data_IF_794882475512
#
_entry.id   IF_794882475512
#
_cell.length_a   1.000
_cell.length_b   1.000
_cell.length_c   1.000
_cell.angle_alpha   90.00
_cell.angle_beta   90.00
_cell.angle_gamma   90.00
#
_symmetry.space_group_name_H-M   'P 1'
#
loop_
_entity.id
_entity.type
_entity.pdbx_description
1 polymer ?
#
# COMPACT_ATOMS: atom_id res chain seq x y z
N UNK A 1 -32.72 -10.26 -16.59
CA UNK A 1 -33.12 -9.43 -14.69
C UNK A 1 -32.00 -8.15 -14.87
N UNK A 2 -30.92 -8.22 -14.71
CA UNK A 2 -29.73 -7.11 -14.00
C UNK A 2 -29.14 -6.74 -15.64
N UNK A 3 -29.71 -6.49 -16.94
CA UNK A 3 -30.20 -5.50 -17.87
C UNK A 3 -30.94 -4.73 -17.54
N UNK A 4 -32.25 -5.26 -16.94
CA UNK A 4 -33.50 -4.61 -16.58
C UNK A 4 -33.38 -3.22 -15.39
N UNK A 5 -32.38 -3.87 -15.08
CA UNK A 5 -32.51 -3.30 -13.22
C UNK A 5 -31.39 -2.26 -13.63
N UNK A 6 -30.16 -2.50 -14.36
CA UNK A 6 -29.32 -1.39 -14.88
C UNK A 6 -30.01 0.12 -15.79
N UNK A 7 -30.70 -0.68 -16.66
CA UNK A 7 -31.65 0.52 -17.47
C UNK A 7 -32.95 1.40 -16.72
N UNK A 8 -32.63 0.83 -15.72
CA UNK A 8 -34.04 1.39 -14.65
C UNK A 8 -32.77 2.38 -13.53
N UNK A 9 -31.35 2.27 -13.83
CA UNK A 9 -30.42 3.15 -12.69
C UNK A 9 -30.19 2.68 -11.20
N UNK A 10 -31.38 1.16 -10.90
CA UNK A 10 -31.26 0.75 -9.82
C UNK A 10 -29.47 0.01 -9.50
N UNK A 11 -29.02 -0.09 -10.52
CA UNK A 11 -27.79 -1.06 -10.58
C UNK A 11 -26.44 -0.37 -11.41
N UNK A 12 -25.25 -0.11 -10.76
CA UNK A 12 -24.29 -0.20 -11.94
C UNK A 12 -23.38 -0.75 -12.22
N UNK A 13 -22.69 -0.93 -13.71
CA UNK A 13 -22.01 -1.83 -13.92
C UNK A 13 -20.09 -1.39 -13.72
N UNK A 14 -19.85 -2.31 -12.60
CA UNK A 14 -18.41 -1.91 -12.58
C UNK A 14 -17.86 -2.79 -14.00
N UNK A 15 -17.67 -3.56 -14.15
CA UNK A 15 -17.13 -4.46 -15.36
C UNK A 15 -17.54 -5.75 -15.80
N UNK A 16 -17.39 -6.38 -17.02
CA UNK A 16 -18.35 -7.75 -16.83
C UNK A 16 -18.42 -8.56 -16.11
N UNK A 17 -19.86 -8.85 -15.59
CA UNK A 17 -20.51 -9.70 -14.21
C UNK A 17 -20.12 -9.31 -13.00
N UNK A 18 -19.85 -7.87 -13.17
CA UNK A 18 -19.56 -7.22 -11.57
C UNK A 18 -20.54 -6.11 -11.80
N UNK A 19 -21.49 -6.24 -10.99
CA UNK A 19 -22.42 -4.88 -10.70
C UNK A 19 -22.46 -4.35 -9.19
N UNK A 20 -23.03 -3.37 -8.98
CA UNK A 20 -22.63 -2.66 -7.44
C UNK A 20 -24.40 -2.06 -7.57
N UNK A 21 -24.77 -1.78 -6.05
CA UNK A 21 -26.13 -0.94 -5.52
C UNK A 21 -25.51 0.20 -4.99
N UNK A 22 -23.85 0.48 -4.75
CA UNK A 22 -22.92 1.21 -3.78
C UNK A 22 -22.77 2.13 -4.81
N UNK A 23 -22.16 3.45 -4.16
CA UNK A 23 -21.57 4.27 -4.75
C UNK A 23 -20.65 4.83 -4.27
N UNK A 24 -20.64 4.33 -3.42
CA UNK A 24 -18.75 4.69 -2.88
C UNK A 24 -17.48 4.13 -3.29
N UNK A 25 -16.82 4.62 -4.28
CA UNK A 25 -15.76 4.07 -4.63
C UNK A 25 -14.89 2.92 -4.10
N UNK A 26 -14.48 3.68 -2.90
CA UNK A 26 -13.66 2.59 -2.06
C UNK A 26 -14.34 1.15 -1.48
N UNK A 27 -15.34 1.20 -1.46
CA UNK A 27 -16.02 0.26 -1.40
C UNK A 27 -16.22 -0.51 -2.58
N UNK A 28 -16.37 -0.30 -3.48
CA UNK A 28 -16.64 -0.97 -5.16
C UNK A 28 -15.32 -1.44 -5.56
N UNK A 29 -14.20 -0.64 -4.91
CA UNK A 29 -12.79 -0.87 -5.85
C UNK A 29 -12.35 -2.09 -4.91
N UNK A 30 -12.63 -1.95 -3.79
CA UNK A 30 -11.86 -2.96 -2.85
C UNK A 30 -12.62 -4.67 -2.79
N UNK A 31 -13.47 -4.08 -3.72
CA UNK A 31 -14.55 -5.56 -3.78
C UNK A 31 -14.77 -6.21 -5.22
N UNK A 32 -14.28 -5.07 -5.99
CA UNK A 32 -13.86 -5.97 -7.63
C UNK A 32 -13.77 -7.04 -7.65
N UNK A 33 -12.38 -7.76 -7.22
CA UNK A 33 -11.90 -9.00 -6.85
C UNK A 33 -10.85 -9.75 -5.32
N UNK A 34 -10.73 -10.80 -4.93
CA UNK A 34 -10.65 -11.27 -4.31
C UNK A 34 -9.58 -12.40 -4.24
N UNK A 35 -8.48 -12.18 -3.30
CA UNK A 35 -8.46 -11.10 -2.22
C UNK A 35 -7.33 -10.30 -2.83
N UNK A 36 -7.76 -9.32 -2.17
CA UNK A 36 -7.10 -7.80 -2.55
C UNK A 36 -7.52 -6.91 -1.48
N UNK A 37 -6.69 -5.57 -1.68
CA UNK A 37 -6.85 -4.52 -0.55
C UNK A 37 -6.37 -3.10 -1.31
N UNK A 38 -6.89 -1.95 -0.49
CA UNK A 38 -6.39 -0.97 -1.02
C UNK A 38 -5.17 -0.70 -0.12
N UNK A 39 -4.28 -0.10 -1.41
CA UNK A 39 -2.40 0.12 -0.38
C UNK A 39 -2.15 0.87 -1.23
N UNK A 40 -0.73 1.11 -0.87
CA UNK A 40 0.41 2.58 -1.70
C UNK A 40 -0.28 3.85 -1.44
N UNK A 41 -0.28 4.42 -2.73
CA UNK A 41 -0.61 5.94 -2.72
C UNK A 41 -2.18 6.41 -1.82
N UNK A 42 -3.08 5.44 -2.74
CA UNK A 42 -4.23 5.11 -2.60
C UNK A 42 -4.70 5.05 -0.91
N UNK A 43 -3.88 3.91 0.17
CA UNK A 43 -4.03 3.68 1.25
C UNK A 43 -3.87 5.20 1.84
N UNK A 44 -2.52 5.95 1.48
CA UNK A 44 -2.00 6.88 1.85
C UNK A 44 -2.52 7.86 1.89
N UNK A 45 -3.40 8.84 1.15
CA UNK A 45 -4.30 9.74 0.98
C UNK A 45 -6.06 9.08 1.88
N UNK A 46 -6.31 8.07 1.84
CA UNK A 46 -6.93 7.48 2.80
C UNK A 46 -6.99 7.39 4.04
N UNK A 47 -5.69 7.23 4.70
CA UNK A 47 -5.21 7.95 5.77
C UNK A 47 -4.90 9.20 6.56
N UNK A 48 -4.86 10.20 5.44
CA UNK A 48 -4.55 11.15 5.45
C UNK A 48 -3.06 11.45 5.43
N UNK A 49 -2.31 10.43 4.93
CA UNK A 49 -0.96 10.90 5.34
C UNK A 49 -0.33 11.36 4.03
N UNK A 50 -0.88 11.95 2.98
CA UNK A 50 -0.61 12.57 2.17
C UNK A 50 -1.78 13.45 1.43
N UNK A 51 -1.37 14.99 1.05
CA UNK A 51 -2.84 15.96 0.67
C UNK A 51 -2.97 16.04 -0.45
N UNK A 52 -1.98 15.25 -1.11
CA UNK A 52 -2.43 14.74 -2.41
C UNK A 52 -3.26 14.19 -3.21
N UNK A 53 -4.25 14.97 -3.88
CA UNK A 53 -6.01 14.21 -4.30
C UNK A 53 -5.57 13.02 -5.74
N UNK A 54 -6.15 12.30 -4.91
CA UNK A 54 -6.27 11.14 -5.33
C UNK A 54 -7.25 11.09 -6.73
N UNK A 55 -7.47 10.63 -8.12
CA UNK A 55 -8.14 9.31 -9.25
C UNK A 55 -8.17 8.43 -9.22
N UNK A 56 -6.85 7.70 -8.98
CA UNK A 56 -6.60 6.15 -8.98
C UNK A 56 -6.88 5.41 -7.30
N UNK A 57 -8.14 4.81 -7.78
CA UNK A 57 -7.70 3.80 -6.57
C UNK A 57 -6.39 2.35 -6.77
N UNK A 58 -5.58 1.97 -5.89
CA UNK A 58 -4.75 1.13 -6.33
C UNK A 58 -4.89 0.06 -5.18
N UNK A 59 -4.69 -1.09 -5.88
CA UNK A 59 -5.58 -2.27 -4.69
C UNK A 59 -4.56 -3.78 -5.03
N UNK A 60 -3.55 -3.46 -4.10
CA UNK A 60 -2.48 -4.82 -3.72
C UNK A 60 -3.35 -6.01 -4.34
N UNK A 61 -2.88 -7.14 -5.05
CA UNK A 61 -3.12 -8.09 -5.26
C UNK A 61 -2.22 -9.53 -6.12
N UNK A 62 -2.40 -10.16 -5.90
CA UNK A 62 -1.70 -11.45 -6.33
C UNK A 62 -1.53 -11.77 -8.07
N UNK A 63 -2.63 -11.39 -8.45
CA UNK A 63 -2.99 -11.44 -9.99
C UNK A 63 -2.66 -10.25 -10.83
N UNK A 64 -1.51 -9.69 -11.95
CA UNK A 64 -1.98 -9.01 -12.41
C UNK A 64 -3.02 -8.84 -13.88
N UNK A 65 -3.85 -7.61 -13.58
CA UNK A 65 -4.87 -7.50 -14.20
C UNK A 65 -4.73 -6.19 -14.79
N UNK A 66 -5.71 -5.69 -16.26
CA UNK A 66 -5.63 -4.47 -16.85
C UNK A 66 -5.83 -3.51 -16.30
N UNK A 67 -5.64 -2.59 -16.09
CA UNK A 67 -6.24 -1.22 -15.09
C UNK A 67 -7.73 -0.84 -16.13
N UNK A 68 -8.65 -0.37 -14.99
CA UNK A 68 -9.74 0.13 -15.65
C UNK A 68 -10.33 1.64 -14.91
N UNK A 69 -11.44 1.96 -16.01
CA UNK A 69 -12.54 3.03 -15.20
C UNK A 69 -13.52 2.95 -15.03
N UNK A 70 -13.56 3.04 -13.86
CA UNK A 70 -14.79 3.77 -13.37
C UNK A 70 -15.34 4.68 -12.64
N UNK A 71 -16.31 5.25 -13.24
CA UNK A 71 -16.77 6.35 -13.33
C UNK A 71 -15.16 7.88 -13.48
N UNK A 72 -15.28 8.60 -12.58
CA UNK A 72 -14.08 9.26 -12.67
C UNK A 72 -12.75 8.36 -12.20
N UNK A 73 -12.79 7.62 -11.57
CA UNK A 73 -11.52 6.96 -11.07
C UNK A 73 -10.76 6.12 -11.73
N UNK A 74 -9.66 6.21 -11.59
CA UNK A 74 -8.86 4.79 -12.27
C UNK A 74 -8.80 3.81 -11.45
N UNK A 75 -9.33 2.41 -11.61
CA UNK A 75 -8.49 1.30 -11.05
C UNK A 75 -7.51 0.74 -11.26
N UNK A 76 -6.53 0.50 -10.16
CA UNK A 76 -5.03 -0.11 -11.28
C UNK A 76 -4.84 -1.38 -10.12
N UNK A 77 -4.83 -2.19 -10.49
CA UNK A 77 -4.45 -3.68 -9.83
C UNK A 77 -2.76 -4.18 -10.16
N UNK A 78 -2.22 -4.02 -8.68
CA UNK A 78 -0.76 -3.91 -8.53
C UNK A 78 -0.40 -5.37 -7.89
N UNK A 79 0.04 -6.17 -9.16
CA UNK A 79 0.40 -7.39 -8.09
C UNK A 79 1.69 -7.53 -7.02
N UNK A 80 1.69 -8.16 -5.94
CA UNK A 80 2.68 -8.29 -4.83
C UNK A 80 2.71 -10.04 -4.65
N UNK A 81 3.47 -10.16 -4.39
CA UNK A 81 4.06 -11.23 -3.87
C UNK A 81 3.25 -11.50 -2.33
N UNK A 82 3.18 -11.04 -1.47
CA UNK A 82 3.16 -10.85 -0.08
C UNK A 82 1.49 -9.89 0.42
N UNK A 83 1.01 -10.63 -0.23
CA UNK A 83 -0.75 -10.09 0.47
C UNK A 83 -1.04 -10.54 1.87
N UNK A 84 -1.35 -10.14 2.96
CA UNK A 84 -1.02 -9.69 4.29
C UNK A 84 -1.62 -8.69 4.97
N UNK A 85 -1.44 -8.49 6.61
CA UNK A 85 -1.86 -6.99 6.91
C UNK A 85 -2.54 -6.04 6.17
N UNK A 86 -3.48 -6.63 6.26
CA UNK A 86 -5.02 -5.70 5.59
C UNK A 86 -6.08 -5.84 6.68
N UNK A 87 -7.09 -5.16 6.47
CA UNK A 87 -8.30 -5.16 7.50
C UNK A 87 -9.48 -5.04 6.55
N UNK A 88 -10.77 -5.65 7.31
CA UNK A 88 -11.66 -5.62 6.55
C UNK A 88 -11.87 -3.97 7.76
N UNK A 89 -12.27 -2.86 7.11
CA UNK A 89 -13.27 -1.86 7.59
C UNK A 89 -14.51 -1.69 6.81
N UNK A 90 -15.32 -1.42 8.60
CA UNK A 90 -16.99 -0.95 8.03
C UNK A 90 -17.02 0.24 7.90
N UNK A 91 -17.65 0.65 6.86
CA UNK A 91 -18.37 2.46 6.44
C UNK A 91 -19.57 2.29 6.69
N UNK A 92 -20.63 3.67 6.44
CA UNK A 92 -21.97 3.42 6.54
C UNK A 92 -22.24 3.27 5.37
N UNK A 93 -21.46 3.31 4.21
CA UNK A 93 -21.79 3.22 2.93
C UNK A 93 -21.45 1.27 2.83
N UNK A 94 -20.84 0.89 3.16
CA UNK A 94 -20.43 -0.73 3.32
C UNK A 94 -18.71 -1.48 4.11
N UNK A 95 -18.57 -2.13 3.64
CA UNK A 95 -16.80 -2.65 3.91
C UNK A 95 -16.20 -2.56 2.77
N UNK A 96 -14.45 -1.85 3.52
CA UNK A 96 -13.87 -2.15 2.00
C UNK A 96 -12.61 -2.92 2.65
N UNK A 97 -11.22 -3.17 2.15
CA UNK A 97 -10.38 -4.10 2.42
C UNK A 97 -8.79 -2.89 2.61
N UNK A 98 -8.43 -2.95 3.50
CA UNK A 98 -7.17 -1.56 3.13
C UNK A 98 -6.03 -2.32 3.71
N UNK A 99 -4.99 -1.76 3.41
CA UNK A 99 -3.66 -1.91 4.30
C UNK A 99 -3.75 -1.77 5.32
N UNK A 100 -3.29 -2.64 6.62
CA UNK A 100 -2.95 -1.81 8.02
C UNK A 100 -1.72 -0.69 7.97
N UNK A 101 -1.21 0.31 8.49
CA UNK A 101 -0.45 0.90 8.44
C UNK A 101 0.62 0.54 8.49
N UNK A 102 1.07 -0.25 9.33
CA UNK A 102 2.14 -1.41 9.31
C UNK A 102 2.56 -1.62 7.96
N UNK A 103 1.25 -2.56 7.36
CA UNK A 103 1.63 -3.21 5.77
C UNK A 103 1.87 -1.70 5.03
N UNK A 104 0.97 -0.78 4.66
CA UNK A 104 1.13 0.09 3.92
C UNK A 104 3.07 0.32 3.97
N UNK A 105 3.49 0.98 5.20
CA UNK A 105 5.00 1.29 5.42
C UNK A 105 5.85 0.42 4.86
N UNK A 106 5.26 -1.37 4.02
CA UNK A 106 6.35 -2.43 4.04
C UNK A 106 5.68 -2.16 2.21
N UNK A 107 5.09 -2.31 2.12
CA UNK A 107 3.91 -2.06 0.73
C UNK A 107 4.45 -0.65 0.12
N UNK A 108 5.24 0.22 0.46
CA UNK A 108 5.64 1.53 -0.19
C UNK A 108 7.41 0.95 -0.47
N UNK A 109 7.93 -0.06 0.28
CA UNK A 109 9.34 -0.66 -0.66
C UNK A 109 9.27 -1.75 -1.34
N UNK A 110 7.36 -2.53 -1.45
CA UNK A 110 7.45 -3.86 -2.11
C UNK A 110 7.33 -2.77 -3.82
N UNK A 111 6.81 -1.52 -4.14
CA UNK A 111 6.78 -1.20 -5.11
C UNK A 111 6.82 0.08 -4.82
N UNK A 112 7.76 0.78 -4.55
CA UNK A 112 7.90 2.23 -4.31
C UNK A 112 7.61 3.55 -5.57
N UNK A 113 7.20 2.74 -6.52
CA UNK A 113 7.04 3.52 -7.95
C UNK A 113 5.14 3.90 -7.44
N UNK A 114 4.46 3.11 -6.92
CA UNK A 114 3.30 3.06 -6.80
C UNK A 114 2.62 4.27 -5.29
N UNK A 115 4.16 4.97 -4.84
CA UNK A 115 3.58 5.44 -3.75
C UNK A 115 4.30 7.23 -4.02
N UNK A 116 4.73 7.38 -5.50
CA UNK A 116 4.54 8.62 -5.83
C UNK A 116 6.71 8.40 -6.13
N UNK A 117 7.07 9.86 -5.39
CA UNK A 117 8.29 9.74 -5.19
C UNK A 117 8.80 9.48 -3.56
N UNK A 118 10.42 9.91 -3.18
CA UNK A 118 10.43 9.49 -2.05
C UNK A 118 10.32 10.45 -0.77
N UNK A 119 10.15 11.33 -1.10
CA UNK A 119 9.69 12.73 -0.17
C UNK A 119 8.08 12.02 0.30
N UNK A 120 6.89 11.38 -0.62
CA UNK A 120 5.47 11.07 -0.14
C UNK A 120 5.83 9.60 0.60
N UNK A 121 6.83 8.43 0.21
CA UNK A 121 7.30 7.88 1.09
C UNK A 121 7.66 8.41 2.56
N UNK A 122 8.54 9.07 2.55
CA UNK A 122 8.86 9.51 4.20
C UNK A 122 7.93 10.51 5.02
N UNK A 123 6.51 11.01 3.84
CA UNK A 123 5.34 11.45 4.78
C UNK A 123 4.38 10.58 4.91
N UNK A 124 4.62 9.19 4.69
CA UNK A 124 3.86 8.15 5.00
C UNK A 124 4.30 7.58 6.49
N UNK A 125 5.50 7.71 6.35
CA UNK A 125 6.48 7.34 7.64
C UNK A 125 6.05 8.17 8.79
N UNK A 126 6.38 9.84 8.76
CA UNK A 126 5.84 10.38 9.72
C UNK A 126 4.32 10.46 10.10
N UNK A 127 3.72 10.12 9.05
CA UNK A 127 2.25 10.52 9.70
C UNK A 127 1.41 9.07 10.21
N UNK A 128 1.83 8.26 9.98
CA UNK A 128 1.99 6.97 10.49
C UNK A 128 1.64 6.42 11.42
N UNK A 129 0.33 5.92 12.28
CA UNK A 129 0.40 5.41 13.71
C UNK A 129 0.68 4.00 13.73
N UNK A 130 1.77 2.96 14.53
CA UNK A 130 2.06 1.42 14.07
C UNK A 130 2.56 1.61 15.54
N UNK A 131 2.24 -0.07 15.24
CA UNK A 131 2.85 -0.88 16.58
C UNK A 131 3.90 -1.96 16.25
N UNK A 132 5.26 -1.38 17.18
CA UNK A 132 6.18 -2.19 17.26
C UNK A 132 6.22 -3.61 16.44
N UNK A 133 5.31 -4.15 17.85
CA UNK A 133 5.41 -5.58 17.62
C UNK A 133 4.71 -5.92 15.96
N UNK A 134 3.42 -5.26 15.75
CA UNK A 134 3.13 -5.54 14.61
C UNK A 134 4.28 -5.36 13.23
N UNK A 135 4.36 -4.35 13.30
CA UNK A 135 5.93 -4.24 12.02
C UNK A 135 7.02 -5.14 12.28
N UNK A 136 7.75 -5.42 12.87
CA UNK A 136 8.49 -6.61 13.13
C UNK A 136 8.16 -7.96 12.99
N UNK A 137 6.63 -8.18 13.41
CA UNK A 137 6.01 -9.48 12.84
C UNK A 137 6.21 -9.30 11.35
N UNK A 138 5.44 -8.15 10.46
CA UNK A 138 5.38 -8.48 9.33
C UNK A 138 6.54 -8.44 8.58
N UNK A 139 7.45 -7.73 8.91
CA UNK A 139 9.07 -7.70 8.35
C UNK A 139 9.52 -9.14 8.36
N UNK A 140 9.23 -9.64 9.30
CA UNK A 140 9.55 -11.16 9.50
C UNK A 140 9.03 -12.38 8.17
N UNK A 141 7.66 -11.64 8.00
CA UNK A 141 7.49 -12.78 6.74
C UNK A 141 7.72 -12.19 5.18
N UNK A 142 8.31 -11.27 5.31
CA UNK A 142 8.93 -10.67 3.90
C UNK A 142 10.28 -11.00 3.66
N UNK A 143 10.31 -11.93 2.54
CA UNK A 143 11.68 -12.65 1.90
C UNK A 143 12.42 -11.86 1.64
N UNK A 144 12.42 -10.16 1.80
CA UNK A 144 13.23 -9.16 0.87
C UNK A 144 14.16 -8.10 1.65
N UNK A 145 15.32 -8.65 1.98
CA UNK A 145 16.15 -7.81 2.74
C UNK A 145 15.83 -6.74 3.17
N UNK A 146 16.00 -6.16 1.77
CA UNK A 146 16.16 -4.40 1.23
C UNK A 146 15.00 -3.85 1.60
N UNK A 147 13.87 -4.60 1.77
CA UNK A 147 12.82 -3.59 2.50
C UNK A 147 12.78 -3.67 3.63
N UNK A 148 13.44 -4.82 4.60
CA UNK A 148 13.34 -4.84 5.80
C UNK A 148 14.63 -3.57 6.23
N UNK A 149 15.63 -3.56 5.72
CA UNK A 149 16.53 -2.14 5.85
C UNK A 149 16.16 -0.78 6.18
N UNK A 150 15.16 -0.63 5.16
CA UNK A 150 14.60 0.56 4.45
C UNK A 150 13.90 0.47 5.24
N UNK A 151 12.98 -0.02 5.86
CA UNK A 151 11.82 0.11 6.86
C UNK A 151 12.20 0.69 8.25
N UNK A 152 13.48 -0.44 8.64
CA UNK A 152 14.24 -0.30 9.31
C UNK A 152 14.77 1.15 10.28
N UNK A 153 15.40 1.15 9.19
CA UNK A 153 16.11 2.67 9.22
C UNK A 153 15.27 3.85 8.98
N UNK A 154 14.18 4.35 8.69
CA UNK A 154 13.00 5.07 8.19
C UNK A 154 12.21 5.13 9.71
N UNK A 155 11.68 3.89 10.35
CA UNK A 155 11.25 3.80 11.74
C UNK A 155 12.27 4.44 12.77
N UNK A 156 14.04 4.16 12.78
CA UNK A 156 14.96 4.45 13.73
C UNK A 156 14.94 5.91 13.45
N UNK A 157 15.16 6.24 12.55
CA UNK A 157 15.35 7.83 11.76
C UNK A 157 13.99 8.83 11.89
N UNK A 158 12.85 8.50 11.59
CA UNK A 158 11.86 9.17 11.78
C UNK A 158 11.08 8.73 12.92
N UNK A 159 10.78 7.21 13.55
CA UNK A 159 10.21 7.40 14.55
C UNK A 159 10.42 6.96 16.34
N UNK A 160 11.89 6.72 16.20
CA UNK A 160 12.78 6.67 17.16
C UNK A 160 12.57 4.76 17.68
N UNK A 161 11.87 4.37 16.58
CA UNK A 161 11.57 2.60 16.72
C UNK A 161 12.84 2.09 16.26
N UNK A 162 13.79 0.89 17.19
CA UNK A 162 14.89 0.54 16.90
C UNK A 162 14.16 -0.81 16.70
N UNK A 163 14.32 -1.29 15.72
CA UNK A 163 13.98 -2.73 15.55
C UNK A 163 15.20 -3.87 15.33
N UNK A 164 16.49 -3.42 14.81
CA UNK A 164 17.52 -4.25 14.06
C UNK A 164 17.67 -5.12 14.97
N UNK A 165 17.40 -5.82 16.51
CA UNK A 165 17.61 -6.25 17.48
C UNK A 165 17.51 -7.84 16.79
N UNK A 166 16.05 -7.71 16.04
CA UNK A 166 15.15 -8.70 15.46
C UNK A 166 15.54 -9.26 13.88
N UNK A 167 16.82 -8.73 13.29
CA UNK A 167 16.91 -8.97 11.75
C UNK A 167 18.64 -9.07 11.84
N UNK A 168 19.13 -9.71 11.09
CA UNK A 168 20.38 -10.04 10.67
C UNK A 168 20.64 -9.24 9.19
N UNK A 169 21.91 -9.14 8.13
CA UNK A 169 21.78 -8.20 7.12
C UNK A 169 23.01 -8.73 6.65
N UNK A 170 23.02 -9.43 5.46
CA UNK A 170 24.34 -9.46 4.44
C UNK A 170 25.07 -8.03 4.33
N UNK A 171 26.55 -8.67 3.56
CA UNK A 171 27.52 -7.33 3.63
C UNK A 171 27.57 -6.19 2.89
N UNK A 172 26.90 -6.27 1.88
CA UNK A 172 26.10 -5.18 0.75
C UNK A 172 25.10 -4.28 1.58
N UNK A 173 25.94 -3.07 0.99
CA UNK A 173 24.85 -1.98 1.14
C UNK A 173 23.95 -1.60 -0.03
N UNK A 174 22.62 -1.24 0.39
CA UNK A 174 21.83 -0.89 -1.07
C UNK A 174 21.00 0.47 -0.51
N UNK A 175 20.95 1.30 -1.54
CA UNK A 175 20.33 2.66 -1.32
C UNK A 175 19.12 2.80 -0.53
N UNK A 176 18.80 3.74 0.16
CA UNK A 176 17.83 3.84 0.88
C UNK A 176 16.62 4.50 0.00
N UNK A 177 17.03 5.44 -0.66
CA UNK A 177 15.83 6.04 -1.86
C UNK A 177 15.98 5.10 -3.22
N UNK A 178 15.28 4.11 -3.59
CA UNK A 178 14.92 3.65 -4.63
C UNK A 178 15.14 4.39 -6.12
N UNK A 179 14.76 5.51 -5.53
CA UNK A 179 15.11 6.35 -7.34
C UNK A 179 16.35 6.78 -7.33
N UNK A 180 17.45 7.14 -6.58
CA UNK A 180 18.40 7.74 -6.56
C UNK A 180 19.69 6.42 -6.73
N UNK A 181 20.64 7.33 -8.08
CA UNK A 181 21.85 6.43 -8.26
C UNK A 181 23.29 6.85 -6.99
N UNK A 182 22.65 8.01 -6.59
CA UNK A 182 24.31 8.83 -5.90
C UNK A 182 23.60 8.73 -4.40
N UNK A 183 24.41 8.78 -3.44
CA UNK A 183 24.07 8.75 -1.85
C UNK A 183 25.77 9.61 -1.27
N UNK A 184 25.45 9.88 -0.50
CA UNK A 184 26.89 11.10 0.45
C UNK A 184 27.21 10.18 1.49
N UNK A 185 26.20 9.53 2.17
CA UNK A 185 26.46 8.78 3.39
C UNK A 185 26.07 7.16 3.86
N UNK A 186 26.47 6.76 4.37
CA UNK A 186 26.49 5.05 4.65
C UNK A 186 25.89 5.31 5.99
N UNK A 187 25.04 3.99 6.39
CA UNK A 187 24.16 3.70 7.48
C UNK A 187 25.04 2.19 7.50
N UNK A 188 25.85 2.24 8.56
CA UNK A 188 26.43 0.86 9.05
C UNK A 188 25.41 -0.64 9.85
N UNK A 189 24.25 0.13 10.39
CA UNK A 189 23.91 -0.75 11.19
C UNK A 189 22.31 -1.34 9.94
N UNK A 190 22.40 -0.12 9.39
CA UNK A 190 20.55 -1.16 8.83
C UNK A 190 21.64 -1.31 6.91
N UNK A 191 22.97 -0.75 6.91
CA UNK A 191 23.76 -1.19 5.61
C UNK A 191 22.70 -0.58 4.45
N UNK A 192 22.04 0.69 4.59
CA UNK A 192 21.86 1.74 3.68
C UNK A 192 22.87 2.62 3.50
N UNK A 193 22.95 3.14 1.58
CA UNK A 193 23.41 4.10 1.22
C UNK A 193 22.22 5.78 1.38
N UNK A 194 22.64 6.64 1.84
CA UNK A 194 21.76 7.82 2.20
C UNK A 194 22.03 8.87 0.70
#
# INVERSE_FOLDING_TARGET
>A
ILHRLRKRGLIKRVTKNVYTLKDDIWVIASNIIYPSYISFWSASYFYGYTEQIINTIQLATYKKRKQMVFENYLIKFIPIKYLFGFRKLRTENGSLFIAEPEKLLIDAFLKPEECGNFSEILKIYKNSKISEEKIVRYLKMIKKESVVRRVGYLLEKIKGIDISKHFSFGKNYIPLNPFSKSWKKIDAKWRVKI
#
